data_IF_805711432062
#
_entry.id   IF_805711432062
#
_cell.length_a   1.000
_cell.length_b   1.000
_cell.length_c   1.000
_cell.angle_alpha   90.00
_cell.angle_beta   90.00
_cell.angle_gamma   90.00
#
_symmetry.space_group_name_H-M   'P 1'
#
loop_
_entity.id
_entity.type
_entity.pdbx_description
1 polymer ?
#
# COMPACT_ATOMS: atom_id res chain seq x y z
N UNK A 1 -7.21 -8.80 -2.04
CA UNK A 1 -7.31 -8.79 -3.45
C UNK A 1 -5.88 -8.97 -4.44
N UNK A 2 -5.13 -8.08 -4.08
CA UNK A 2 -3.77 -7.94 -4.30
C UNK A 2 -2.94 -8.86 -3.65
N UNK A 3 -3.17 -9.23 -2.06
CA UNK A 3 -2.13 -10.55 -1.83
C UNK A 3 -2.66 -11.73 -2.27
N UNK A 4 -4.00 -11.62 -2.75
CA UNK A 4 -4.57 -13.19 -3.58
C UNK A 4 -3.80 -13.17 -4.62
N UNK A 5 -4.04 -12.16 -5.55
CA UNK A 5 -3.45 -12.10 -6.87
C UNK A 5 -1.89 -12.29 -7.06
N UNK A 6 -1.22 -11.49 -6.01
CA UNK A 6 0.68 -11.81 -5.98
C UNK A 6 0.30 -13.47 -5.46
N UNK A 7 0.05 -13.55 -4.94
CA UNK A 7 0.12 -15.66 -4.39
C UNK A 7 -0.20 -16.49 -5.58
N UNK A 8 -1.49 -15.89 -6.06
CA UNK A 8 -1.50 -16.70 -7.53
C UNK A 8 -0.58 -16.71 -8.32
N UNK A 9 0.26 -15.52 -8.92
CA UNK A 9 0.99 -15.06 -9.79
C UNK A 9 2.24 -15.96 -9.76
N UNK A 10 2.62 -15.49 -8.08
CA UNK A 10 4.08 -16.07 -7.60
C UNK A 10 4.25 -17.78 -7.37
N UNK A 11 2.79 -18.24 -7.74
CA UNK A 11 2.53 -19.92 -7.80
C UNK A 11 2.53 -20.40 -9.44
N UNK A 12 2.39 -19.31 -10.34
CA UNK A 12 1.87 -19.58 -11.54
C UNK A 12 2.66 -19.42 -12.67
N UNK A 13 3.24 -17.63 -12.63
CA UNK A 13 3.96 -16.99 -13.53
C UNK A 13 3.27 -16.96 -14.58
N UNK A 14 1.97 -16.98 -14.90
CA UNK A 14 0.61 -16.77 -15.93
C UNK A 14 0.28 -15.61 -15.98
N UNK A 15 0.36 -14.97 -17.65
CA UNK A 15 0.16 -13.31 -17.67
C UNK A 15 -1.37 -12.93 -17.11
N UNK A 16 -2.07 -13.93 -16.99
CA UNK A 16 -3.62 -14.05 -16.52
C UNK A 16 -3.83 -13.58 -15.08
N UNK A 17 -3.03 -14.38 -13.83
CA UNK A 17 -2.67 -14.28 -12.53
C UNK A 17 -1.36 -13.05 -12.58
N UNK A 18 -0.48 -12.39 -13.14
CA UNK A 18 0.20 -11.36 -13.43
C UNK A 18 -0.93 -10.16 -13.20
N UNK A 19 -1.99 -10.29 -14.11
CA UNK A 19 -3.34 -9.03 -14.17
C UNK A 19 -3.75 -9.15 -12.74
N UNK A 20 -4.25 -10.15 -12.27
CA UNK A 20 -4.55 -10.13 -11.27
C UNK A 20 -4.08 -9.59 -10.36
N UNK A 21 -2.77 -9.94 -9.66
CA UNK A 21 -1.74 -9.54 -8.83
C UNK A 21 -1.53 -7.50 -9.33
N UNK A 22 -1.07 -7.37 -10.49
CA UNK A 22 -0.75 -5.85 -10.61
C UNK A 22 -1.76 -4.90 -10.78
N UNK A 23 -3.65 -5.29 -10.90
CA UNK A 23 -3.97 -4.29 -11.73
C UNK A 23 -4.89 -3.98 -10.47
N UNK A 24 -5.41 -5.05 -9.30
CA UNK A 24 -5.92 -4.66 -8.00
C UNK A 24 -4.86 -3.45 -7.54
N UNK A 25 -3.09 -3.73 -7.82
CA UNK A 25 -2.36 -2.96 -6.97
C UNK A 25 -3.36 -0.92 -7.39
N UNK A 26 -3.53 -1.00 -8.31
CA UNK A 26 -3.78 0.28 -9.27
C UNK A 26 -5.40 0.79 -8.61
N UNK A 27 -6.37 -0.23 -8.01
CA UNK A 27 -7.40 0.19 -7.82
C UNK A 27 -7.70 -0.01 -6.41
N UNK A 28 -6.67 -0.59 -5.76
CA UNK A 28 -6.66 -0.08 -3.93
C UNK A 28 -6.14 1.17 -3.88
N UNK A 29 -5.02 1.49 -4.69
CA UNK A 29 -4.57 2.71 -4.12
C UNK A 29 -5.48 4.05 -4.91
N UNK A 30 -6.35 3.65 -5.44
CA UNK A 30 -7.42 4.41 -6.24
C UNK A 30 -8.45 5.18 -5.08
N UNK A 31 -8.66 3.96 -4.15
CA UNK A 31 -9.38 3.59 -2.65
C UNK A 31 -9.22 4.89 -1.83
N UNK A 32 -7.56 4.63 -1.64
CA UNK A 32 -7.43 5.16 -0.66
C UNK A 32 -6.63 6.16 -0.85
N UNK A 33 -6.31 7.08 -2.21
CA UNK A 33 -6.24 8.30 -2.64
C UNK A 33 -7.50 9.22 -2.13
N UNK A 34 -9.11 8.17 -2.56
CA UNK A 34 -10.27 8.31 -2.37
C UNK A 34 -10.38 9.27 -0.79
N UNK A 35 -10.04 7.67 0.08
CA UNK A 35 -10.47 7.38 1.42
C UNK A 35 -9.33 8.92 1.87
N UNK A 36 -8.05 9.40 1.91
CA UNK A 36 -7.53 10.20 2.44
C UNK A 36 -7.71 12.04 1.75
N UNK A 37 -7.98 12.03 0.92
CA UNK A 37 -8.80 12.96 0.26
C UNK A 37 -10.09 13.33 0.76
N UNK A 38 -10.89 12.30 1.18
CA UNK A 38 -12.43 12.57 2.00
C UNK A 38 -12.12 12.57 3.36
N UNK A 39 -10.68 12.64 4.02
CA UNK A 39 -11.21 12.32 5.42
C UNK A 39 -11.42 13.38 6.27
N UNK A 40 -11.55 14.55 5.92
CA UNK A 40 -11.89 15.35 6.33
C UNK A 40 -13.26 16.10 6.27
N UNK A 41 -14.30 15.57 5.04
CA UNK A 41 -15.58 15.32 4.91
C UNK A 41 -16.47 14.87 5.68
N UNK A 42 -18.06 15.85 5.53
CA UNK A 42 -18.72 15.23 6.29
C UNK A 42 -19.45 14.13 6.02
N UNK A 43 -19.82 13.11 7.04
CA UNK A 43 -20.57 11.69 6.99
C UNK A 43 -21.65 11.69 6.05
N UNK A 44 -21.52 10.95 5.48
CA UNK A 44 -22.40 10.57 4.33
C UNK A 44 -22.42 11.79 2.80
N UNK A 45 -21.31 12.30 2.94
CA UNK A 45 -21.39 13.30 1.81
C UNK A 45 -20.02 12.18 0.96
N UNK A 46 -20.61 12.20 -0.82
CA UNK A 46 -19.54 11.43 -1.79
C UNK A 46 -19.32 12.61 -2.68
N UNK A 47 -17.88 12.41 -3.07
CA UNK A 47 -17.36 13.57 -3.87
C UNK A 47 -17.59 12.99 -5.20
N UNK A 48 -18.84 12.95 -6.30
CA UNK A 48 -18.27 12.38 -6.95
C UNK A 48 -17.67 12.59 -8.01
N UNK A 49 -16.74 14.14 -8.17
CA UNK A 49 -15.59 14.55 -8.95
C UNK A 49 -14.54 13.68 -9.23
N UNK A 50 -13.81 13.34 -7.92
CA UNK A 50 -12.65 13.09 -7.17
C UNK A 50 -13.45 11.30 -7.57
N UNK A 51 -13.99 10.77 -7.08
CA UNK A 51 -14.68 9.39 -7.79
C UNK A 51 -14.67 9.19 -8.92
N UNK A 52 -15.44 10.15 -10.20
CA UNK A 52 -15.24 9.84 -11.35
C UNK A 52 -13.28 9.83 -12.34
N UNK A 53 -12.84 10.78 -11.58
CA UNK A 53 -11.62 10.77 -12.22
C UNK A 53 -10.92 9.46 -11.84
N UNK A 54 -10.70 9.31 -10.25
CA UNK A 54 -10.37 7.47 -10.25
C UNK A 54 -10.69 6.41 -10.97
N UNK A 55 -12.16 6.04 -11.07
CA UNK A 55 -12.53 5.34 -11.94
C UNK A 55 -12.10 6.15 -13.25
N UNK A 56 -11.84 6.88 -13.78
CA UNK A 56 -11.66 7.35 -15.20
C UNK A 56 -10.29 7.05 -15.37
N UNK A 57 -9.61 7.08 -14.42
CA UNK A 57 -8.08 6.95 -14.56
C UNK A 57 -7.86 5.14 -14.18
N UNK A 58 -8.01 4.55 -13.56
CA UNK A 58 -8.05 3.10 -13.29
C UNK A 58 -8.66 2.42 -14.68
N UNK A 59 -9.52 2.71 -15.25
CA UNK A 59 -10.14 2.33 -16.18
C UNK A 59 -8.80 2.39 -17.94
N UNK A 60 -8.48 3.73 -17.92
CA UNK A 60 -7.41 4.26 -19.06
C UNK A 60 -6.10 3.35 -18.70
N UNK A 61 -5.85 2.75 -17.25
CA UNK A 61 -4.48 2.53 -17.19
C UNK A 61 -4.54 0.51 -17.51
N UNK A 62 -5.42 0.53 -16.86
CA UNK A 62 -6.08 -1.02 -17.40
C UNK A 62 -6.39 -1.32 -18.76
N UNK A 63 -7.18 -0.50 -19.74
CA UNK A 63 -6.84 -0.45 -20.72
C UNK A 63 -5.70 -0.31 -22.09
N UNK A 64 -4.92 0.40 -21.70
CA UNK A 64 -3.38 0.77 -21.91
C UNK A 64 -2.83 -0.22 -21.40
N UNK A 65 -2.43 -1.33 -20.36
CA UNK A 65 -1.66 -2.12 -20.12
C UNK A 65 -1.94 -3.51 -20.43
N UNK A 66 -3.15 -3.59 -20.88
CA UNK A 66 -4.01 -4.79 -21.56
C UNK A 66 -3.39 -4.84 -23.09
N UNK A 67 -3.10 -3.78 -23.95
CA UNK A 67 -2.64 -3.31 -24.82
C UNK A 67 -1.24 -3.53 -25.15
N UNK A 68 -0.91 -2.80 -24.39
CA UNK A 68 0.77 -2.72 -24.18
C UNK A 68 1.60 -3.70 -23.86
N UNK A 69 1.26 -3.92 -22.74
CA UNK A 69 1.91 -5.13 -21.54
C UNK A 69 3.20 -4.62 -21.23
N UNK A 70 3.45 -3.48 -20.96
CA UNK A 70 4.98 -3.02 -20.74
C UNK A 70 4.91 -2.50 -19.12
N UNK A 71 5.57 -3.79 -18.64
CA UNK A 71 5.42 -3.45 -17.00
C UNK A 71 6.06 -2.48 -16.62
N UNK A 72 6.67 -1.27 -17.08
CA UNK A 72 7.01 -0.13 -16.91
C UNK A 72 6.02 1.07 -16.62
N UNK A 73 5.13 0.83 -17.37
CA UNK A 73 4.08 1.69 -17.95
C UNK A 73 3.13 1.13 -16.13
N UNK A 74 2.92 0.27 -16.11
CA UNK A 74 2.53 -0.24 -14.53
C UNK A 74 2.91 0.25 -13.25
N UNK A 75 3.87 0.00 -13.28
CA UNK A 75 4.87 0.78 -12.72
C UNK A 75 5.19 2.65 -12.12
N UNK A 76 4.82 3.44 -13.16
CA UNK A 76 5.15 4.77 -13.09
C UNK A 76 3.68 4.78 -12.78
N UNK A 77 2.29 4.09 -13.43
CA UNK A 77 1.08 4.59 -12.82
C UNK A 77 0.91 4.36 -11.59
N UNK A 78 1.00 3.56 -11.20
CA UNK A 78 1.43 3.25 -9.35
C UNK A 78 2.18 3.79 -8.91
N UNK A 79 3.64 4.12 -9.05
CA UNK A 79 4.12 4.89 -8.33
C UNK A 79 3.76 6.59 -8.38
N UNK A 80 3.02 6.89 -9.24
CA UNK A 80 2.16 8.26 -8.95
C UNK A 80 1.00 8.82 -8.26
N UNK A 81 0.13 7.29 -8.19
CA UNK A 81 -0.80 6.94 -7.18
C UNK A 81 0.05 6.91 -5.97
N UNK A 82 0.70 6.55 -5.66
CA UNK A 82 1.49 6.34 -4.16
C UNK A 82 1.97 7.83 -3.69
N UNK A 83 3.22 8.43 -4.74
CA UNK A 83 2.86 9.71 -4.32
C UNK A 83 1.98 10.55 -4.26
N UNK A 84 1.18 10.72 -4.77
CA UNK A 84 0.12 11.79 -4.64
C UNK A 84 -0.69 10.86 -3.00
N UNK A 85 -0.42 10.13 -2.30
CA UNK A 85 -0.86 9.51 -1.57
C UNK A 85 0.47 10.17 -0.11
N UNK A 86 1.48 9.94 -0.94
CA UNK A 86 2.68 10.22 0.24
C UNK A 86 2.74 11.59 0.41
N UNK A 87 2.37 12.39 -0.01
CA UNK A 87 1.86 14.24 -0.34
C UNK A 87 1.16 14.39 0.72
N UNK A 88 -0.27 13.89 0.40
CA UNK A 88 -1.52 13.58 1.47
C UNK A 88 -1.18 13.83 2.96
N UNK A 89 -0.40 12.37 3.30
CA UNK A 89 -0.34 11.93 4.57
C UNK A 89 1.05 12.82 5.17
N UNK A 90 1.98 13.21 4.23
CA UNK A 90 2.50 14.20 5.07
C UNK A 90 1.84 15.67 5.44
N UNK A 91 1.39 16.05 4.17
CA UNK A 91 0.40 16.93 4.38
C UNK A 91 -0.37 17.02 6.11
N UNK A 92 -1.25 15.70 6.29
CA UNK A 92 -2.03 15.47 7.40
C UNK A 92 -1.00 15.21 8.74
N UNK A 93 0.09 14.88 8.51
CA UNK A 93 1.04 14.69 9.90
C UNK A 93 2.16 15.57 10.13
N UNK A 94 2.02 17.11 9.40
CA UNK A 94 2.79 18.08 9.22
C UNK A 94 1.75 19.06 9.95
N UNK A 95 0.94 19.17 9.17
CA UNK A 95 -0.31 20.59 9.52
C UNK A 95 -1.97 19.65 10.20
N UNK A 96 -2.17 18.65 10.51
CA UNK A 96 -3.22 18.58 10.86
C UNK A 96 -3.09 17.82 12.25
N UNK A 97 -2.54 16.59 12.17
CA UNK A 97 -2.52 15.71 12.96
C UNK A 97 -0.96 15.65 13.65
N UNK A 98 -0.18 15.87 13.87
CA UNK A 98 0.93 15.54 14.28
C UNK A 98 1.62 14.52 15.06
N UNK A 99 -0.27 13.76 15.88
CA UNK A 99 0.35 12.61 16.87
C UNK A 99 0.63 11.79 15.87
N UNK A 100 -0.03 11.51 15.01
CA UNK A 100 0.10 10.38 13.39
C UNK A 100 1.24 10.12 13.33
N UNK A 101 2.50 11.16 13.08
CA UNK A 101 3.79 10.93 12.71
C UNK A 101 4.44 9.74 12.86
N UNK A 102 4.37 9.17 13.78
CA UNK A 102 4.79 7.69 14.30
C UNK A 102 4.56 6.17 13.45
N UNK A 103 3.43 6.59 13.25
CA UNK A 103 2.36 5.74 12.14
C UNK A 103 2.60 5.84 10.68
N UNK A 104 2.68 7.72 10.36
CA UNK A 104 2.51 7.55 9.17
C UNK A 104 3.86 7.25 8.71
N UNK A 105 5.45 8.22 8.82
CA UNK A 105 6.69 7.75 8.66
C UNK A 105 7.15 6.49 8.68
N UNK A 106 6.35 5.58 10.23
CA UNK A 106 6.74 3.99 9.86
C UNK A 106 6.05 3.33 8.47
N UNK A 107 5.07 3.89 8.22
CA UNK A 107 4.15 3.00 7.16
C UNK A 107 5.00 3.18 5.75
N UNK A 108 5.41 4.86 5.69
CA UNK A 108 6.10 5.34 4.58
C UNK A 108 7.74 4.86 4.43
N UNK A 109 8.19 4.63 5.63
CA UNK A 109 9.51 4.15 5.91
C UNK A 109 9.44 2.33 5.01
N UNK A 110 8.81 1.89 5.75
CA UNK A 110 8.61 0.13 5.18
C UNK A 110 8.28 0.11 3.96
N UNK A 111 7.69 1.17 3.57
CA UNK A 111 6.91 0.64 2.18
C UNK A 111 8.46 0.87 1.16
N UNK A 112 9.49 1.96 1.48
CA UNK A 112 10.56 2.46 1.06
C UNK A 112 11.68 1.53 0.95
N UNK A 113 11.84 0.95 2.19
CA UNK A 113 12.48 0.08 1.85
C UNK A 113 11.97 -1.31 1.68
N UNK A 114 10.75 -1.85 1.29
CA UNK A 114 10.43 -2.75 0.76
C UNK A 114 11.16 -2.21 -0.95
N UNK A 115 10.70 -1.04 -1.27
CA UNK A 115 10.84 -0.68 -2.87
C UNK A 115 12.41 -0.45 -3.45
N UNK A 116 13.04 0.01 -1.99
CA UNK A 116 14.68 -0.10 -1.90
C UNK A 116 15.19 -1.77 -2.42
N UNK A 117 14.33 -3.01 -1.80
CA UNK A 117 14.87 -4.30 -1.85
C UNK A 117 14.39 -4.77 -3.04
N UNK A 118 13.46 -4.23 -3.69
CA UNK A 118 12.67 -4.89 -4.79
C UNK A 118 13.74 -4.48 -6.12
N UNK A 119 14.16 -2.91 -6.03
CA UNK A 119 14.98 -2.69 -7.00
C UNK A 119 16.86 -3.54 -6.50
N UNK A 120 17.20 -3.90 -5.66
CA UNK A 120 18.29 -4.39 -5.64
C UNK A 120 18.17 -5.87 -6.11
N UNK A 121 17.21 -6.15 -5.66
CA UNK A 121 16.73 -8.09 -6.61
C UNK A 121 16.71 -7.98 -7.98
N UNK A 122 16.04 -6.96 -8.43
CA UNK A 122 16.16 -6.51 -10.08
C UNK A 122 17.34 -6.67 -10.82
N UNK A 123 18.11 -5.46 -10.21
CA UNK A 123 19.21 -4.91 -10.74
C UNK A 123 20.54 -6.17 -10.41
N UNK A 124 20.93 -6.86 -9.44
CA UNK A 124 21.70 -7.66 -9.01
C UNK A 124 21.39 -8.75 -8.65
N UNK A 125 20.22 -9.37 -9.70
CA UNK A 125 19.72 -10.62 -9.76
C UNK A 125 20.88 -11.84 -9.79
N UNK A 126 21.44 -11.50 -11.17
CA UNK A 126 22.45 -12.76 -11.28
C UNK A 126 23.82 -12.93 -10.67
N UNK A 127 23.86 -11.42 -9.86
CA UNK A 127 24.77 -11.54 -8.76
C UNK A 127 24.22 -12.34 -7.42
N UNK A 128 23.20 -12.07 -7.06
CA UNK A 128 22.24 -12.65 -5.82
C UNK A 128 22.20 -14.48 -6.58
N UNK A 129 21.46 -14.38 -7.38
CA UNK A 129 21.36 -15.52 -7.99
C UNK A 129 22.68 -16.49 -7.67
N UNK A 130 23.45 -16.38 -8.20
CA UNK A 130 25.33 -16.58 -8.00
C UNK A 130 25.47 -16.80 -6.41
N UNK A 131 25.24 -15.84 -5.90
CA UNK A 131 25.97 -15.78 -4.62
C UNK A 131 24.77 -16.62 -3.64
N UNK A 132 23.65 -16.63 -3.78
CA UNK A 132 22.72 -17.91 -3.41
C UNK A 132 22.95 -19.46 -3.10
N UNK A 133 23.52 -19.80 -5.06
CA UNK A 133 24.33 -21.34 -4.83
C UNK A 133 25.14 -21.86 -4.52
N UNK A 134 25.79 -20.58 -3.62
CA UNK A 134 27.07 -20.70 -2.54
C UNK A 134 27.02 -20.79 -1.10
N UNK A 135 26.13 -20.39 -0.66
CA UNK A 135 25.57 -20.13 0.85
C UNK A 135 24.59 -21.29 1.44
N UNK A 136 24.56 -21.25 2.45
CA UNK A 136 23.44 -22.16 3.08
C UNK A 136 22.49 -21.37 2.76
N UNK A 137 21.52 -22.87 2.80
CA UNK A 137 19.55 -22.33 2.67
C UNK A 137 19.06 -21.57 3.14
N UNK A 138 19.34 -20.72 4.60
CA UNK A 138 18.87 -19.91 5.25
C UNK A 138 19.05 -18.39 4.95
N UNK A 139 20.63 -18.55 4.34
CA UNK A 139 21.14 -17.13 3.49
C UNK A 139 20.30 -17.13 2.35
N UNK A 140 20.47 -18.51 1.61
CA UNK A 140 19.37 -18.24 0.38
C UNK A 140 17.73 -17.92 0.30
N UNK A 141 17.15 -17.94 1.57
CA UNK A 141 16.20 -17.57 2.31
C UNK A 141 16.01 -15.98 2.43
N UNK A 142 16.81 -15.49 3.47
CA UNK A 142 17.28 -14.32 3.45
C UNK A 142 17.34 -13.07 2.90
N UNK A 143 18.01 -13.43 1.70
CA UNK A 143 18.34 -13.23 0.14
C UNK A 143 17.30 -12.54 -0.63
N UNK A 144 16.36 -13.63 -0.36
CA UNK A 144 14.83 -13.42 -1.55
C UNK A 144 14.25 -11.72 -1.19
N UNK A 145 15.17 -10.95 -1.95
CA UNK A 145 14.67 -9.32 -1.55
C UNK A 145 12.81 -8.93 -2.23
N UNK A 146 12.78 -9.74 -3.41
CA UNK A 146 11.63 -9.60 -4.00
C UNK A 146 10.39 -10.11 -2.35
N UNK A 147 10.65 -11.64 -2.17
CA UNK A 147 9.78 -11.72 -1.17
C UNK A 147 10.08 -10.65 -0.08
N UNK A 148 11.28 -9.97 0.42
CA UNK A 148 10.87 -9.25 1.89
C UNK A 148 10.20 -7.89 0.86
N UNK A 149 9.74 -7.69 -0.31
CA UNK A 149 9.13 -6.71 -0.65
C UNK A 149 7.73 -6.56 -0.27
N UNK A 150 6.84 -7.71 -0.71
CA UNK A 150 5.75 -8.10 -0.33
C UNK A 150 5.45 -8.22 1.08
N UNK A 151 6.10 -8.24 1.82
CA UNK A 151 5.99 -8.79 3.48
C UNK A 151 6.02 -7.29 4.25
N UNK A 152 7.06 -6.25 3.70
CA UNK A 152 7.32 -5.11 4.14
C UNK A 152 6.35 -3.65 3.56
N UNK A 153 5.89 -4.21 2.17
CA UNK A 153 4.49 -3.22 1.49
C UNK A 153 3.22 -3.22 1.57
N UNK A 154 3.03 -5.06 2.01
CA UNK A 154 1.75 -5.07 2.43
C UNK A 154 1.72 -4.68 4.56
N UNK A 155 2.87 -4.84 4.89
CA UNK A 155 2.61 -4.07 6.27
C UNK A 155 2.64 -2.66 6.23
N UNK A 156 3.61 -2.10 5.34
CA UNK A 156 3.31 -0.61 5.01
C UNK A 156 1.93 -0.07 4.69
N UNK A 157 1.10 -0.98 3.52
CA UNK A 157 -0.04 -0.51 3.12
C UNK A 157 -1.02 -0.86 4.42
N UNK A 158 -0.88 -2.04 5.61
CA UNK A 158 -2.07 -2.02 6.76
C UNK A 158 -1.54 -0.87 7.32
N UNK A 159 -0.64 -1.00 7.96
CA UNK A 159 -0.20 0.82 8.63
C UNK A 159 -1.02 2.22 7.91
N UNK A 160 -0.09 1.71 6.64
CA UNK A 160 -1.25 3.09 5.74
C UNK A 160 -3.23 3.22 6.05
N UNK A 161 -3.50 1.77 6.26
CA UNK A 161 -5.02 1.78 6.10
C UNK A 161 -5.05 2.03 7.49
N UNK A 162 -4.50 1.39 8.85
CA UNK A 162 -4.81 2.15 9.76
C UNK A 162 -4.52 3.89 10.10
N UNK A 163 -3.28 4.19 9.43
CA UNK A 163 -3.39 5.91 9.15
C UNK A 163 -4.37 6.50 8.91
N UNK A 164 -5.28 6.10 7.85
CA UNK A 164 -6.09 6.64 7.01
C UNK A 164 -7.51 6.77 8.09
N UNK A 165 -7.74 5.27 8.51
CA UNK A 165 -8.79 5.39 9.63
C UNK A 165 -8.66 6.02 11.16
N UNK A 166 -7.56 6.38 11.38
CA UNK A 166 -7.18 7.18 12.69
C UNK A 166 -7.35 8.56 12.41
N UNK A 167 -7.28 8.50 11.41
CA UNK A 167 -7.33 10.21 10.70
C UNK A 167 -9.02 10.06 10.43
N UNK A 168 -9.75 9.89 9.34
CA UNK A 168 -11.07 9.98 9.90
C UNK A 168 -12.10 10.05 11.28
N UNK A 169 -11.54 8.75 11.98
CA UNK A 169 -12.04 9.09 13.32
C UNK A 169 -11.40 10.02 14.27
N UNK A 170 -10.43 10.34 14.42
CA UNK A 170 -10.37 11.84 14.73
C UNK A 170 -11.06 13.27 14.84
N UNK A 171 -11.42 12.95 13.10
CA UNK A 171 -11.60 14.36 11.94
C UNK A 171 -13.58 13.98 13.07
N UNK A 172 -14.24 13.15 13.03
CA UNK A 172 -15.28 12.69 13.59
C UNK A 172 -15.57 12.47 15.03
N UNK A 173 -14.82 13.06 15.74
CA UNK A 173 -14.76 13.08 17.22
C UNK A 173 -14.48 12.02 18.35
N UNK A 174 -14.39 10.56 17.51
CA UNK A 174 -14.52 9.15 18.13
C UNK A 174 -13.05 9.46 18.95
N UNK A 175 -13.38 8.21 20.32
CA UNK A 175 -11.86 7.96 20.43
C UNK A 175 -11.12 6.89 20.25
N UNK A 176 -10.40 6.47 19.25
CA UNK A 176 -9.37 5.79 18.81
C UNK A 176 -8.72 4.98 20.22
N UNK A 177 -8.77 3.69 20.43
CA UNK A 177 -7.88 3.07 21.06
C UNK A 177 -6.97 2.04 20.17
N UNK A 178 -5.38 2.09 20.06
CA UNK A 178 -4.82 0.83 19.69
C UNK A 178 -4.75 -0.34 20.39
N UNK A 179 -4.92 -1.29 20.31
CA UNK A 179 -4.78 -2.49 20.59
C UNK A 179 -3.94 -3.16 20.13
N UNK A 180 -3.00 -3.98 20.86
CA UNK A 180 -2.08 -5.05 19.71
C UNK A 180 -2.63 -6.42 20.10
N UNK A 181 -3.22 -7.39 18.89
CA UNK A 181 -3.84 -8.71 18.97
C UNK A 181 -2.34 -9.26 19.25
N UNK A 182 -2.28 -10.78 19.79
CA UNK A 182 -1.06 -11.06 20.28
C UNK A 182 -0.19 -10.36 20.96
N UNK A 183 -0.11 -9.17 21.63
CA UNK A 183 0.62 -8.15 21.64
C UNK A 183 1.85 -7.63 20.37
N UNK A 184 1.85 -8.21 19.51
CA UNK A 184 2.31 -7.33 17.86
C UNK A 184 1.71 -7.14 16.78
N UNK A 185 -0.02 -7.40 16.43
CA UNK A 185 -0.27 -6.80 15.22
C UNK A 185 -1.68 -5.43 15.82
N UNK A 186 -1.11 -4.34 15.50
CA UNK A 186 -1.94 -3.36 15.77
C UNK A 186 -3.02 -3.01 14.97
N UNK A 187 -4.80 -2.94 15.92
CA UNK A 187 -5.62 -2.57 15.62
C UNK A 187 -5.90 -2.14 15.89
N UNK A 188 -7.23 -0.74 15.50
CA UNK A 188 -7.92 0.39 16.28
C UNK A 188 -9.18 -0.30 16.56
N UNK A 189 -10.01 0.02 17.78
CA UNK A 189 -11.09 0.15 18.36
C UNK A 189 -11.73 0.82 18.57
N UNK A 190 -12.92 1.56 17.90
CA UNK A 190 -13.47 2.36 18.61
C UNK A 190 -14.74 2.03 19.55
N UNK A 191 -14.59 3.05 20.82
CA UNK A 191 -15.38 3.30 21.60
C UNK A 191 -16.61 4.11 20.86
N UNK A 192 -17.64 3.61 21.80
CA UNK A 192 -19.02 4.35 21.04
C UNK A 192 -18.85 6.01 22.46
N UNK A 193 -19.55 6.81 21.47
CA UNK A 193 -19.20 8.28 22.28
C UNK A 193 -20.88 7.64 23.26
N UNK A 194 -20.07 7.81 24.65
CA UNK A 194 -20.88 7.77 26.09
C UNK A 194 -22.07 8.98 25.29
N UNK A 195 -23.54 8.52 24.87
CA UNK A 195 -24.88 9.20 25.17
C UNK A 195 -24.66 9.79 26.68
N UNK A 196 -24.42 11.50 26.61
CA UNK A 196 -24.96 11.80 28.22
C UNK A 196 -26.80 12.12 28.08
#
# INVERSE_FOLDING_TARGET
MVGMGSWCFHMTLKYEMQLLDELPMIYSCCIFVYCMFECFKMKNSVNYHLLFILVLFSLIVTTVYLKVKEPVFHQVMYGMLVFTLVLRSIYIVTWVYPWLRGLGYTSLGLFLLGFLLWNIDNIFCDSLRNFRKKMPPIIGVATQFHAWWHILTGLGSYLHILFSLYTRTLYLKYRPKVKFLFGIWPVILFEPLRKH
#
